data_IF_689724807784
#
_entry.id   IF_689724807784
#
_cell.length_a   1.000
_cell.length_b   1.000
_cell.length_c   1.000
_cell.angle_alpha   90.00
_cell.angle_beta   90.00
_cell.angle_gamma   90.00
#
_symmetry.space_group_name_H-M   'P 1'
#
loop_
_entity.id
_entity.type
_entity.pdbx_description
1 polymer ?
#
# COMPACT_ATOMS: atom_id res chain seq x y z
N UNK A 1 4.24 27.25 19.32
CA UNK A 1 4.38 26.78 18.10
C UNK A 1 3.47 25.52 18.22
N UNK A 2 3.26 25.11 17.47
CA UNK A 2 2.56 23.91 17.38
C UNK A 2 3.58 22.56 16.59
N UNK A 3 3.24 21.66 16.90
CA UNK A 3 4.01 20.08 16.96
C UNK A 3 4.20 19.68 15.43
N UNK A 4 3.65 20.33 14.47
CA UNK A 4 4.09 20.90 13.03
C UNK A 4 4.95 21.49 12.49
N UNK A 5 4.95 22.56 13.02
CA UNK A 5 6.09 23.51 12.92
C UNK A 5 7.09 23.11 13.67
N UNK A 6 7.25 22.37 14.61
CA UNK A 6 8.34 22.23 15.84
C UNK A 6 9.36 20.61 14.82
N UNK A 7 8.57 20.07 13.89
CA UNK A 7 9.29 19.16 13.03
C UNK A 7 9.96 19.49 12.32
N UNK A 8 9.17 20.78 11.15
CA UNK A 8 9.76 21.38 10.30
C UNK A 8 10.95 22.49 10.34
N UNK A 9 10.56 23.02 11.85
CA UNK A 9 12.34 23.85 12.68
C UNK A 9 13.35 22.95 12.54
N UNK A 10 12.78 21.64 13.15
CA UNK A 10 13.73 20.90 13.62
C UNK A 10 14.54 20.19 11.99
N UNK A 11 13.80 20.40 11.49
CA UNK A 11 14.52 19.83 9.71
C UNK A 11 15.64 21.15 8.75
N UNK A 12 14.79 22.05 9.48
CA UNK A 12 15.44 23.58 8.93
C UNK A 12 16.59 23.47 10.20
N UNK A 13 16.89 23.08 11.40
CA UNK A 13 18.31 23.32 12.05
C UNK A 13 18.91 22.75 11.53
N UNK A 14 18.94 21.24 11.04
CA UNK A 14 19.71 20.32 10.89
C UNK A 14 20.57 20.35 9.39
N UNK A 15 19.69 21.24 8.89
CA UNK A 15 20.21 22.25 7.34
C UNK A 15 20.85 23.33 7.46
N UNK A 16 20.90 23.84 8.55
CA UNK A 16 21.56 24.75 8.95
C UNK A 16 21.00 26.29 8.64
N UNK A 17 19.95 25.99 8.18
CA UNK A 17 19.11 27.14 7.70
C UNK A 17 17.91 27.57 8.94
N UNK A 18 17.65 27.29 9.73
CA UNK A 18 16.75 27.81 11.04
C UNK A 18 17.30 29.06 11.52
N UNK A 19 16.50 30.14 11.41
CA UNK A 19 17.00 31.67 12.05
C UNK A 19 17.15 31.65 13.31
N UNK A 20 17.96 32.28 14.08
CA UNK A 20 17.95 32.36 15.60
C UNK A 20 16.78 32.40 16.17
N UNK A 21 16.05 33.39 16.43
CA UNK A 21 15.03 33.83 16.53
C UNK A 21 13.74 32.43 16.81
N UNK A 22 13.61 31.66 15.35
CA UNK A 22 12.90 30.42 14.93
C UNK A 22 13.92 29.32 16.06
N UNK A 23 14.94 29.19 16.09
CA UNK A 23 16.25 28.47 17.29
C UNK A 23 15.48 28.54 18.67
N UNK A 24 15.79 29.78 19.15
CA UNK A 24 15.03 30.19 20.76
C UNK A 24 13.51 29.64 20.78
N UNK A 25 12.78 30.06 20.03
CA UNK A 25 11.18 29.39 19.85
C UNK A 25 10.78 28.09 19.71
N UNK A 26 11.62 27.10 19.06
CA UNK A 26 11.79 25.60 18.98
C UNK A 26 12.35 25.29 20.32
N UNK A 27 13.76 25.57 21.05
CA UNK A 27 14.37 25.24 22.33
C UNK A 27 12.67 25.25 23.71
N UNK A 28 12.59 26.69 23.63
CA UNK A 28 11.42 27.04 24.43
C UNK A 28 9.72 26.18 24.14
N UNK A 29 9.43 25.73 22.90
CA UNK A 29 8.57 24.67 22.68
C UNK A 29 8.98 23.17 23.43
N UNK A 30 10.19 22.73 22.95
CA UNK A 30 10.70 21.60 23.55
C UNK A 30 11.01 21.53 25.36
N UNK A 31 11.29 22.58 25.71
CA UNK A 31 11.12 22.55 27.49
C UNK A 31 10.20 22.38 28.11
N UNK A 32 8.78 22.35 27.03
CA UNK A 32 7.49 22.41 27.63
C UNK A 32 6.58 21.33 27.23
N UNK A 33 7.04 20.60 26.06
CA UNK A 33 6.39 19.28 24.97
C UNK A 33 7.32 17.83 25.08
N UNK A 34 6.99 17.29 25.99
CA UNK A 34 7.86 16.35 26.13
C UNK A 34 7.41 15.13 24.81
N UNK A 35 6.19 15.32 24.10
CA UNK A 35 6.42 14.56 23.22
C UNK A 35 7.31 15.20 21.87
N UNK A 36 7.56 16.13 22.08
CA UNK A 36 8.48 16.77 20.91
C UNK A 36 10.06 16.61 21.34
N UNK A 37 10.25 16.66 22.25
CA UNK A 37 11.82 16.53 23.48
C UNK A 37 11.62 14.72 22.57
N UNK A 38 10.85 14.08 23.34
CA UNK A 38 11.41 12.62 23.18
C UNK A 38 11.53 11.91 21.29
N UNK A 39 10.49 12.66 20.65
CA UNK A 39 10.72 12.73 19.16
C UNK A 39 12.15 13.19 18.97
N UNK A 40 12.54 14.42 19.36
CA UNK A 40 14.13 15.13 18.85
C UNK A 40 15.17 14.22 19.31
N UNK A 41 15.50 13.27 20.76
CA UNK A 41 16.55 12.33 21.41
C UNK A 41 16.11 11.42 20.37
N UNK A 42 15.17 10.32 19.84
CA UNK A 42 14.86 9.33 18.96
C UNK A 42 15.36 9.42 17.63
N UNK A 43 14.86 11.27 16.99
CA UNK A 43 16.42 11.38 15.74
C UNK A 43 17.38 11.66 15.85
N UNK A 44 17.86 12.15 17.12
CA UNK A 44 19.39 12.31 17.35
C UNK A 44 20.31 11.09 17.46
N UNK A 45 19.35 10.10 18.41
CA UNK A 45 20.07 8.54 17.99
C UNK A 45 20.17 7.91 17.60
N UNK A 46 19.05 7.99 16.41
CA UNK A 46 19.37 7.38 14.96
C UNK A 46 20.32 8.12 13.79
N UNK A 47 20.25 9.25 14.00
CA UNK A 47 21.82 10.39 13.34
C UNK A 47 22.94 9.67 13.67
N UNK A 48 23.34 9.26 14.86
CA UNK A 48 24.74 8.85 15.64
C UNK A 48 24.50 7.44 14.90
N UNK A 49 23.42 6.30 15.45
CA UNK A 49 23.63 5.00 14.53
C UNK A 49 23.95 5.15 13.52
N UNK A 50 23.56 5.95 12.27
CA UNK A 50 23.56 6.10 10.66
C UNK A 50 25.38 6.22 10.66
N UNK A 51 25.99 7.88 12.08
CA UNK A 51 27.33 7.93 12.07
C UNK A 51 28.09 7.24 11.87
N UNK A 52 27.66 6.05 13.09
CA UNK A 52 28.74 4.81 13.31
C UNK A 52 28.77 3.84 11.97
N UNK A 53 27.50 3.71 11.94
CA UNK A 53 27.65 2.65 10.38
C UNK A 53 28.34 3.18 8.80
N UNK A 54 28.50 4.38 9.07
CA UNK A 54 28.93 5.51 7.82
C UNK A 54 30.34 4.83 8.19
N UNK A 55 31.02 4.93 9.04
CA UNK A 55 32.29 4.55 9.65
C UNK A 55 32.89 3.50 9.71
N UNK A 56 32.16 2.16 9.60
CA UNK A 56 32.27 0.83 9.92
C UNK A 56 33.17 0.48 8.48
N UNK A 57 34.49 -0.06 8.94
CA UNK A 57 35.73 -0.06 7.57
C UNK A 57 35.06 -1.77 7.10
N UNK A 58 34.85 -3.23 7.99
CA UNK A 58 34.49 -4.19 7.42
C UNK A 58 32.88 -4.41 6.89
N UNK A 59 32.86 -4.81 5.75
CA UNK A 59 31.65 -5.25 4.88
C UNK A 59 30.22 -5.86 5.72
N UNK A 60 31.05 -7.06 6.48
CA UNK A 60 30.40 -7.73 7.74
C UNK A 60 29.08 -7.45 8.54
N UNK A 61 30.50 -6.60 9.30
CA UNK A 61 29.82 -5.45 10.49
C UNK A 61 28.97 -4.61 9.73
N UNK A 62 28.81 -4.54 8.38
CA UNK A 62 27.97 -3.41 7.90
C UNK A 62 26.67 -3.67 7.49
N UNK A 63 26.77 -4.78 7.45
CA UNK A 63 25.77 -5.72 6.76
C UNK A 63 24.66 -6.19 7.98
N UNK A 64 25.14 -6.38 9.37
CA UNK A 64 24.63 -6.67 10.61
C UNK A 64 24.19 -5.72 11.19
N UNK A 65 24.93 -5.05 10.98
CA UNK A 65 24.50 -3.30 11.73
C UNK A 65 23.44 -2.62 11.30
N UNK A 66 23.76 -2.68 9.96
CA UNK A 66 22.25 -2.18 8.72
C UNK A 66 20.87 -2.58 9.65
N UNK A 67 21.29 -3.67 9.48
CA UNK A 67 19.85 -4.71 9.33
C UNK A 67 19.28 -4.41 11.13
N UNK A 68 19.61 -4.47 12.46
CA UNK A 68 19.65 -3.44 13.70
C UNK A 68 19.41 -2.27 13.41
N UNK A 69 20.14 -1.10 12.56
CA UNK A 69 19.52 0.62 12.84
C UNK A 69 18.14 0.20 11.83
N UNK A 70 17.92 -0.43 10.77
CA UNK A 70 16.79 -0.24 10.18
C UNK A 70 15.39 -0.95 10.95
N UNK A 71 15.69 -1.94 11.93
CA UNK A 71 14.74 -2.18 12.82
C UNK A 71 14.40 -0.99 14.18
N UNK A 72 16.08 -0.69 14.98
CA UNK A 72 15.29 0.34 15.49
C UNK A 72 14.76 1.78 14.56
N UNK A 73 14.54 2.00 13.46
CA UNK A 73 14.30 2.87 12.53
C UNK A 73 12.65 2.96 12.81
N UNK A 74 12.87 1.72 12.40
CA UNK A 74 11.43 0.71 11.72
C UNK A 74 10.74 0.77 13.26
N UNK A 75 11.04 0.53 14.51
CA UNK A 75 10.52 0.74 16.20
C UNK A 75 10.24 1.83 16.04
N UNK A 76 11.13 3.04 15.85
CA UNK A 76 10.99 4.35 16.55
C UNK A 76 10.12 5.56 15.61
N UNK A 77 9.93 4.80 14.21
CA UNK A 77 8.72 5.80 13.35
C UNK A 77 7.70 5.40 14.23
N UNK A 78 6.89 6.65 14.54
CA UNK A 78 5.46 6.73 15.13
C UNK A 78 4.51 6.12 13.99
N UNK A 79 4.12 4.96 14.33
CA UNK A 79 2.93 3.90 13.67
C UNK A 79 2.39 5.44 13.35
N UNK A 80 2.86 5.39 11.64
CA UNK A 80 2.38 6.91 10.78
C UNK A 80 1.13 7.26 10.65
N UNK A 81 0.79 8.06 11.74
CA UNK A 81 -0.88 8.52 11.67
C UNK A 81 -1.26 8.45 10.24
N UNK A 82 -1.54 7.76 9.83
CA UNK A 82 -2.47 7.87 8.10
C UNK A 82 -1.81 8.47 7.24
N UNK A 83 -1.07 8.12 6.57
CA UNK A 83 -0.09 8.35 5.19
C UNK A 83 -1.46 9.03 4.82
N UNK A 84 -1.74 10.12 4.35
CA UNK A 84 -2.94 11.34 4.80
C UNK A 84 -3.75 11.19 2.99
N UNK A 85 -4.54 9.99 3.07
CA UNK A 85 -5.67 10.20 2.13
C UNK A 85 -5.30 10.78 0.66
N UNK A 86 -3.96 9.80 0.21
CA UNK A 86 -3.33 9.71 -1.03
C UNK A 86 -2.93 8.22 -1.09
N UNK A 87 -4.56 7.06 -1.06
CA UNK A 87 -4.69 5.87 -1.25
C UNK A 87 -4.13 5.74 -2.39
N UNK A 88 -2.46 5.20 -2.71
CA UNK A 88 -2.20 4.19 -3.86
C UNK A 88 -3.49 3.01 -3.16
N UNK A 89 -4.54 2.39 -4.08
CA UNK A 89 -5.35 1.84 -3.83
C UNK A 89 -4.53 0.31 -3.68
N UNK A 90 -5.48 -0.23 -2.59
CA UNK A 90 -4.45 -1.21 -2.10
C UNK A 90 -4.83 -2.62 -3.54
N UNK A 91 -5.54 -2.16 -4.12
CA UNK A 91 -5.50 -3.22 -5.64
C UNK A 91 -4.48 -3.10 -6.98
N UNK A 92 -3.58 -1.81 -6.59
CA UNK A 92 -1.83 -1.15 -7.25
C UNK A 92 -0.87 -2.27 -6.32
N UNK A 93 -0.56 -2.25 -4.85
CA UNK A 93 -0.07 -2.91 -3.90
C UNK A 93 -0.51 -4.67 -4.22
N UNK A 94 -1.30 -5.23 -4.23
CA UNK A 94 -1.54 -6.24 -4.92
C UNK A 94 -1.11 -6.86 -5.79
N UNK A 95 -1.80 -5.83 -6.96
CA UNK A 95 -1.29 -6.02 -8.26
C UNK A 95 0.48 -6.22 -8.53
N UNK A 96 1.21 -5.40 -7.79
CA UNK A 96 2.70 -5.49 -8.05
C UNK A 96 3.21 -6.59 -6.91
N UNK A 97 1.92 -6.94 -6.11
CA UNK A 97 2.91 -8.50 -5.56
C UNK A 97 2.42 -9.84 -6.51
N UNK A 98 1.41 -9.71 -6.96
CA UNK A 98 0.84 -10.87 -7.85
C UNK A 98 1.92 -10.69 -9.89
N UNK A 99 2.25 -9.55 -9.32
CA UNK A 99 3.23 -9.89 -10.87
C UNK A 99 4.64 -10.08 -10.49
N UNK A 100 4.91 -9.22 -9.48
CA UNK A 100 6.20 -10.15 -8.77
C UNK A 100 6.55 -11.19 -8.47
N UNK A 101 5.47 -12.13 -7.97
CA UNK A 101 5.59 -13.51 -7.85
C UNK A 101 5.07 -14.32 -9.28
N UNK A 102 4.32 -14.07 -10.20
CA UNK A 102 4.47 -14.39 -11.68
C UNK A 102 5.58 -14.34 -12.28
N UNK A 103 6.08 -13.01 -12.51
CA UNK A 103 7.65 -12.61 -12.49
C UNK A 103 8.76 -13.67 -11.97
N UNK A 104 8.46 -13.92 -10.74
CA UNK A 104 9.93 -14.95 -10.32
C UNK A 104 9.61 -16.24 -10.70
N UNK A 105 8.24 -16.86 -10.42
CA UNK A 105 8.15 -17.97 -11.43
C UNK A 105 8.37 -18.54 -12.75
N UNK A 106 7.99 -17.49 -13.58
CA UNK A 106 8.61 -17.38 -15.19
C UNK A 106 9.60 -17.35 -15.51
N UNK A 107 10.74 -16.78 -14.69
CA UNK A 107 11.86 -17.08 -14.55
C UNK A 107 12.74 -17.66 -14.02
N UNK A 108 12.61 -18.49 -12.97
CA UNK A 108 13.23 -20.01 -12.34
C UNK A 108 12.50 -20.80 -13.58
N UNK A 109 11.72 -21.14 -14.27
CA UNK A 109 11.26 -21.87 -15.25
C UNK A 109 11.94 -21.81 -16.54
N UNK A 110 12.21 -20.47 -17.04
CA UNK A 110 12.93 -20.33 -18.13
C UNK A 110 14.74 -20.30 -17.79
N UNK A 111 15.04 -20.20 -17.00
CA UNK A 111 16.35 -20.59 -16.51
C UNK A 111 16.24 -21.85 -15.94
N UNK A 112 15.24 -22.87 -15.46
CA UNK A 112 15.60 -24.54 -15.54
C UNK A 112 15.45 -25.18 -17.12
N UNK A 113 14.92 -24.11 -18.00
CA UNK A 113 14.90 -24.81 -19.38
C UNK A 113 15.69 -24.28 -20.14
N UNK A 114 16.64 -23.56 -19.79
CA UNK A 114 18.01 -23.14 -20.44
C UNK A 114 19.35 -23.73 -19.77
N UNK A 115 19.15 -24.26 -18.04
CA UNK A 115 20.29 -24.44 -17.17
C UNK A 115 21.30 -26.16 -18.25
N UNK A 116 20.07 -26.50 -18.71
CA UNK A 116 20.85 -27.91 -19.48
C UNK A 116 21.92 -27.71 -20.52
N UNK A 117 21.25 -26.33 -21.27
CA UNK A 117 21.83 -25.89 -22.49
C UNK A 117 23.20 -25.81 -21.91
N UNK A 118 22.69 -24.38 -20.84
CA UNK A 118 24.36 -23.80 -20.74
C UNK A 118 25.59 -24.74 -20.15
N UNK A 119 25.24 -25.72 -19.59
CA UNK A 119 25.62 -26.90 -18.33
C UNK A 119 26.82 -27.44 -19.80
N UNK A 120 25.77 -28.09 -21.06
CA UNK A 120 26.27 -28.54 -22.08
C UNK A 120 27.18 -27.88 -22.86
N UNK A 121 27.11 -26.84 -22.94
CA UNK A 121 28.02 -25.92 -23.55
C UNK A 121 29.29 -25.85 -23.06
N UNK A 122 28.96 -25.39 -21.56
CA UNK A 122 30.29 -25.18 -20.63
C UNK A 122 31.09 -26.83 -20.45
N UNK A 123 30.34 -27.79 -20.61
CA UNK A 123 31.20 -29.16 -20.92
C UNK A 123 31.83 -29.22 -22.28
N UNK A 124 31.86 -28.58 -23.22
CA UNK A 124 32.10 -28.91 -24.54
C UNK A 124 32.75 -28.00 -25.03
N UNK A 125 33.11 -27.14 -24.21
CA UNK A 125 34.19 -26.04 -23.71
C UNK A 125 33.55 -24.41 -24.80
N UNK A 126 32.73 -24.62 -24.50
CA UNK A 126 32.40 -23.31 -25.09
C UNK A 126 32.19 -21.94 -23.96
N UNK A 127 32.72 -20.89 -24.71
CA UNK A 127 33.26 -19.48 -23.70
C UNK A 127 31.87 -19.30 -23.06
N UNK A 128 32.77 -18.44 -22.40
CA UNK A 128 31.88 -17.52 -20.82
C UNK A 128 30.95 -16.89 -21.74
N UNK A 129 31.24 -16.32 -22.51
CA UNK A 129 30.25 -15.42 -23.66
C UNK A 129 29.20 -16.24 -24.20
N UNK A 130 29.72 -17.62 -25.24
CA UNK A 130 28.25 -18.39 -25.44
C UNK A 130 27.52 -18.73 -24.33
N UNK A 131 28.16 -19.24 -22.81
CA UNK A 131 27.12 -19.56 -21.87
C UNK A 131 26.54 -18.47 -21.51
N UNK A 132 27.05 -17.51 -21.42
CA UNK A 132 26.30 -15.92 -21.23
C UNK A 132 25.47 -15.46 -21.44
N UNK A 133 25.54 -16.01 -23.25
CA UNK A 133 24.32 -15.21 -23.74
C UNK A 133 23.25 -16.31 -23.78
N UNK A 134 23.46 -17.80 -23.64
CA UNK A 134 21.93 -18.28 -23.54
C UNK A 134 21.53 -18.13 -22.32
N UNK A 135 21.85 -17.84 -21.34
CA UNK A 135 21.50 -17.02 -20.58
C UNK A 135 20.25 -16.07 -19.88
N UNK A 136 21.46 -14.94 -20.98
CA UNK A 136 20.84 -13.45 -21.00
C UNK A 136 19.76 -13.99 -22.02
N UNK A 137 19.80 -14.37 -22.94
CA UNK A 137 18.63 -14.73 -24.00
C UNK A 137 16.88 -15.77 -22.67
N UNK A 138 17.90 -16.34 -22.22
CA UNK A 138 16.62 -16.82 -21.31
C UNK A 138 15.93 -15.78 -20.42
N UNK A 139 16.76 -14.94 -19.39
CA UNK A 139 16.55 -13.97 -19.07
C UNK A 139 15.59 -12.52 -19.62
N UNK A 140 16.22 -12.43 -20.71
CA UNK A 140 15.31 -11.71 -21.98
C UNK A 140 13.91 -12.10 -22.01
N UNK A 141 13.75 -13.37 -22.45
CA UNK A 141 12.29 -14.05 -22.68
C UNK A 141 11.44 -13.97 -21.21
N UNK A 142 12.41 -14.20 -20.41
CA UNK A 142 11.09 -13.72 -19.00
C UNK A 142 10.37 -13.02 -19.12
N UNK A 143 11.66 -12.19 -19.50
CA UNK A 143 11.31 -10.38 -19.41
C UNK A 143 10.31 -10.07 -20.06
N UNK A 144 10.00 -10.49 -21.75
CA UNK A 144 8.98 -10.51 -22.69
C UNK A 144 7.93 -11.05 -22.18
N UNK A 145 7.77 -12.47 -21.57
CA UNK A 145 6.58 -13.00 -21.02
C UNK A 145 5.93 -12.22 -19.94
N UNK A 146 6.58 -11.94 -18.68
CA UNK A 146 6.16 -11.12 -18.20
C UNK A 146 5.46 -10.03 -18.28
N UNK A 147 5.67 -8.95 -19.50
CA UNK A 147 5.57 -7.97 -20.05
C UNK A 147 4.00 -8.24 -20.82
N UNK A 148 4.37 -9.15 -21.88
CA UNK A 148 3.05 -9.44 -22.40
C UNK A 148 1.94 -9.93 -21.60
N UNK A 149 2.24 -11.21 -20.66
CA UNK A 149 1.31 -11.80 -20.13
C UNK A 149 0.02 -10.65 -19.32
N UNK A 150 0.22 -9.57 -18.72
CA UNK A 150 -0.40 -8.99 -18.52
C UNK A 150 -1.43 -7.41 -19.45
N UNK A 151 -0.67 -7.57 -20.46
CA UNK A 151 -1.55 -7.32 -21.91
C UNK A 151 -2.83 -8.03 -22.72
N UNK A 152 -2.17 -9.47 -22.68
CA UNK A 152 -2.72 -10.50 -22.97
C UNK A 152 -4.27 -10.95 -21.88
N UNK A 153 -4.08 -10.72 -20.94
CA UNK A 153 -4.93 -10.84 -19.52
C UNK A 153 -5.44 -9.75 -19.41
N UNK A 154 -5.02 -8.33 -20.18
CA UNK A 154 -6.41 -6.86 -19.62
C UNK A 154 -6.84 -7.48 -21.14
N UNK A 155 -6.86 -7.27 -21.80
CA UNK A 155 -7.09 -7.76 -23.60
C UNK A 155 -8.74 -8.92 -22.95
N UNK A 156 -8.51 -10.26 -22.72
CA UNK A 156 -9.37 -11.21 -22.48
C UNK A 156 -10.03 -10.28 -21.19
N UNK A 157 -9.72 -9.84 -20.30
CA UNK A 157 -10.69 -9.21 -19.56
C UNK A 157 -11.01 -8.01 -19.77
N UNK A 158 -10.92 -6.92 -20.48
CA UNK A 158 -12.40 -6.08 -21.40
C UNK A 158 -13.28 -6.36 -21.76
N UNK A 159 -13.37 -7.58 -22.74
CA UNK A 159 -14.33 -8.01 -23.23
C UNK A 159 -15.58 -8.40 -22.38
N UNK A 160 -15.26 -9.60 -21.03
CA UNK A 160 -16.36 -9.57 -20.45
C UNK A 160 -16.87 -8.49 -19.64
N UNK A 161 -15.92 -7.30 -19.27
CA UNK A 161 -16.03 -6.30 -18.32
C UNK A 161 -17.15 -5.31 -19.48
N UNK A 162 -17.08 -4.92 -20.45
CA UNK A 162 -17.70 -4.62 -21.28
C UNK A 162 -19.24 -4.95 -21.84
N UNK A 163 -19.28 -5.85 -21.21
CA UNK A 163 -20.46 -7.25 -21.26
C UNK A 163 -21.40 -6.73 -19.74
N UNK A 164 -20.51 -7.09 -18.62
CA UNK A 164 -21.01 -6.40 -17.55
C UNK A 164 -21.62 -5.28 -17.65
N UNK A 165 -20.33 -4.03 -18.14
CA UNK A 165 -21.49 -2.59 -17.79
C UNK A 165 -22.22 -2.21 -18.99
N UNK A 166 -22.47 -3.15 -19.88
CA UNK A 166 -23.72 -2.97 -20.70
C UNK A 166 -24.96 -3.62 -20.04
N UNK A 167 -24.93 -4.70 -19.77
CA UNK A 167 -26.08 -5.31 -18.61
C UNK A 167 -25.97 -4.46 -17.77
N UNK A 168 -25.15 -3.69 -16.50
CA UNK A 168 -25.64 -2.71 -15.44
C UNK A 168 -26.27 -1.49 -16.46
N UNK A 169 -25.79 -1.27 -17.51
CA UNK A 169 -26.83 -0.08 -18.26
C UNK A 169 -27.99 -0.40 -18.25
N UNK A 170 -28.21 -1.67 -18.93
CA UNK A 170 -29.33 -2.10 -19.12
C UNK A 170 -30.38 -2.13 -17.78
N UNK A 171 -29.75 -2.28 -17.04
CA UNK A 171 -30.50 -2.24 -15.46
C UNK A 171 -30.64 -1.17 -14.70
N UNK A 172 -30.18 -0.16 -14.60
CA UNK A 172 -29.99 1.08 -14.29
C UNK A 172 -31.40 1.41 -14.50
N UNK A 173 -32.44 2.02 -15.12
CA UNK A 173 -33.67 1.44 -15.04
C UNK A 173 -34.68 1.10 -13.79
N UNK A 174 -34.53 -0.41 -13.82
CA UNK A 174 -35.14 -0.80 -13.44
C UNK A 174 -34.86 -1.37 -11.94
N UNK A 175 -33.55 -0.38 -11.33
CA UNK A 175 -33.35 -0.61 -10.21
C UNK A 175 -34.15 0.58 -10.00
N UNK A 176 -34.38 1.57 -9.70
CA UNK A 176 -35.28 2.54 -9.47
C UNK A 176 -36.53 2.54 -9.38
N UNK A 177 -37.18 2.10 -10.40
CA UNK A 177 -38.34 1.55 -10.76
C UNK A 177 -38.46 0.49 -9.32
N UNK A 178 -37.93 -0.63 -8.89
CA UNK A 178 -37.82 -1.89 -7.84
C UNK A 178 -38.04 -0.99 -6.11
N UNK A 179 -36.64 0.03 -6.44
CA UNK A 179 -36.88 0.62 -5.05
C UNK A 179 -38.04 1.59 -4.94
N UNK A 180 -38.74 2.19 -6.18
CA UNK A 180 -39.82 2.59 -6.22
C UNK A 180 -41.32 1.88 -5.37
N UNK A 181 -41.27 0.89 -5.94
CA UNK A 181 -42.55 -0.27 -5.76
C UNK A 181 -42.22 -0.56 -4.41
N UNK A 182 -41.14 -0.88 -3.61
CA UNK A 182 -40.66 -1.55 -2.48
C UNK A 182 -40.93 -0.41 -1.53
N UNK A 183 -40.79 1.07 -2.02
CA UNK A 183 -40.85 1.97 -0.75
C UNK A 183 -42.71 2.02 -1.03
N UNK A 184 -43.39 2.23 -2.08
CA UNK A 184 -44.69 2.39 -2.30
C UNK A 184 -45.53 1.39 -1.04
N UNK A 185 -45.40 0.31 -1.26
CA UNK A 185 -45.44 -1.05 -0.66
C UNK A 185 -45.51 -0.65 1.06
N UNK A 186 -44.56 -0.81 1.45
CA UNK A 186 -43.93 -0.45 2.48
C UNK A 186 -44.94 0.78 3.31
N UNK A 187 -45.01 1.87 2.66
CA UNK A 187 -45.92 2.98 2.92
C UNK A 187 -47.42 2.83 2.98
N UNK A 188 -47.53 1.86 1.90
CA UNK A 188 -49.17 1.28 1.77
C UNK A 188 -49.37 0.01 3.33
N UNK A 189 -48.66 -0.57 4.13
CA UNK A 189 -48.71 -1.12 4.77
C UNK A 189 -48.68 -0.41 6.34
N UNK A 190 -47.65 0.64 6.55
CA UNK A 190 -47.51 1.50 7.22
C UNK A 190 -49.17 2.37 7.64
N UNK A 191 -49.65 2.68 6.87
CA UNK A 191 -50.96 3.23 6.18
C UNK A 191 -52.21 2.53 6.75
N UNK A 192 -52.28 0.96 6.19
CA UNK A 192 -52.93 0.42 6.79
C UNK A 192 -53.05 -0.11 8.09
N UNK A 193 -51.71 -0.34 8.66
CA UNK A 193 -51.49 -0.12 10.15
C UNK A 193 -52.25 0.64 10.83
N UNK A 194 -52.12 1.55 10.75
CA UNK A 194 -52.51 3.42 11.61
C UNK A 194 -53.94 3.17 11.20
N UNK A 195 -54.49 2.94 10.18
CA UNK A 195 -55.94 2.81 9.79
C UNK A 195 -56.91 1.74 10.54
N UNK A 196 -56.15 0.84 10.59
CA UNK A 196 -56.57 -0.54 11.13
C UNK A 196 -56.55 -0.19 13.03
N UNK A 197 -55.14 0.63 13.79
CA UNK A 197 -55.30 0.91 15.16
C UNK A 197 -56.80 2.12 15.22
N UNK A 198 -56.99 3.10 14.16
CA UNK A 198 -57.41 4.04 14.27
C UNK A 198 -58.87 3.85 14.56
N UNK A 199 -59.14 2.40 13.89
CA UNK A 199 -60.70 2.03 13.83
C UNK A 199 -61.00 0.85 15.22
N UNK A 200 -59.82 0.32 15.65
CA UNK A 200 -60.05 -0.36 17.16
C UNK A 200 -60.99 0.70 17.93
N UNK A 201 -62.06 0.34 18.72
CA UNK A 201 -63.03 1.59 19.38
C UNK A 201 -62.18 0.91 21.10
N UNK A 202 -61.44 2.01 21.62
CA UNK A 202 -60.56 2.19 22.64
C UNK A 202 -61.62 1.45 23.25
N UNK A 203 -61.48 0.55 24.07
CA UNK A 203 -61.95 -0.39 25.51
C UNK A 203 -61.53 0.42 26.08
N UNK A 204 -62.10 1.98 26.94
CA UNK A 204 -62.46 2.07 27.97
C UNK A 204 -62.52 1.19 28.79
N UNK A 205 -61.37 0.69 29.34
CA UNK A 205 -61.90 -0.15 31.32
C UNK A 205 -62.03 0.97 32.19
N UNK A 206 -63.58 1.43 32.09
CA UNK A 206 -63.70 1.07 33.52
C UNK A 206 -64.45 0.24 33.66
N UNK A 207 -63.72 -0.64 34.93
CA UNK A 207 -64.60 -1.52 36.19
C UNK A 207 -63.51 -1.57 37.29
N UNK A 208 -63.62 -1.45 38.50
CA UNK A 208 -63.00 -2.21 39.36
C UNK A 208 -62.05 -0.97 40.17
#
# INVERSE_FOLDING_TARGET
MNHRRARLAFSEARAGRLSDRSRQRLESHLARCAKCHHDRTAEARIATELATLRTSTTAEDQVLRSVDVRQAVLGQLPASPTASRHGLPWRELGGLSVVAMVGSVVLVAALAQSLPQAVEAARTGAGLLEVGGILLASVWRAVVTVLEVPFVLLGTLVEPLERLFRWLRTMTPAIPALVTTAYMMMTGVVLFVIGRDLRQPRITGEEG
#
